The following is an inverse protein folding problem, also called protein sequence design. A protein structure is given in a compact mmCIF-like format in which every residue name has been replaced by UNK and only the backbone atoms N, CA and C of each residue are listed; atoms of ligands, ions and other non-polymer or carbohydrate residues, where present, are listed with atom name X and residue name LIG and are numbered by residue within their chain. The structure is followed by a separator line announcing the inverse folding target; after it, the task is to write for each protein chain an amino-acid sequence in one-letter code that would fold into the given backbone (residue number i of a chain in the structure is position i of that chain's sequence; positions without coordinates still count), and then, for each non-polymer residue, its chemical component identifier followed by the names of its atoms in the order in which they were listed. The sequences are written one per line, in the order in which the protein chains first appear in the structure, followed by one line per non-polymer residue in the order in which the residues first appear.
data_IF_744659309035
#
_entry.id   IF_744659309035
#
_cell.length_a   1.000
_cell.length_b   1.000
_cell.length_c   1.000
_cell.angle_alpha   90.00
_cell.angle_beta   90.00
_cell.angle_gamma   90.00
#
_symmetry.space_group_name_H-M   'P 1'
#
loop_
_entity.id
_entity.type
_entity.pdbx_description
1 polymer ?
#
# COMPACT_ATOMS: atom_id res chain seq x y z
N UNK A 1 30.05 -35.76 6.17
CA UNK A 1 30.26 -34.70 6.68
C UNK A 1 29.53 -33.29 5.83
N UNK A 2 28.09 -33.51 5.43
CA UNK A 2 27.76 -32.81 4.05
C UNK A 2 26.12 -32.15 4.76
N UNK A 3 25.49 -31.97 6.08
CA UNK A 3 24.36 -31.91 6.34
C UNK A 3 24.52 -30.21 6.77
N UNK A 4 25.36 -29.65 6.50
CA UNK A 4 25.05 -27.82 7.80
C UNK A 4 25.48 -27.26 6.19
N UNK A 5 24.90 -27.18 4.89
CA UNK A 5 25.25 -26.47 4.00
C UNK A 5 23.96 -26.40 3.48
N UNK A 6 22.62 -26.43 4.09
CA UNK A 6 21.48 -26.49 3.74
C UNK A 6 20.33 -26.16 4.77
N UNK A 7 20.86 -25.25 5.56
CA UNK A 7 19.47 -24.07 5.69
C UNK A 7 18.72 -23.80 4.60
N UNK A 8 17.65 -24.09 4.37
CA UNK A 8 16.91 -23.35 2.82
C UNK A 8 17.03 -22.14 3.23
N UNK A 9 16.64 -21.21 2.24
CA UNK A 9 17.03 -19.57 2.84
C UNK A 9 15.61 -19.47 3.27
N UNK A 10 14.28 -20.17 3.06
CA UNK A 10 13.12 -20.49 4.44
C UNK A 10 13.07 -20.17 5.69
N UNK A 11 13.99 -21.54 6.36
CA UNK A 11 14.40 -21.44 7.44
C UNK A 11 15.02 -20.12 7.98
N UNK A 12 16.16 -19.13 7.21
CA UNK A 12 16.79 -18.37 7.95
C UNK A 12 15.87 -17.20 7.13
N UNK A 13 14.59 -17.30 6.37
CA UNK A 13 13.45 -15.75 6.68
C UNK A 13 12.82 -16.45 7.58
N UNK A 14 12.40 -17.21 8.55
CA UNK A 14 11.56 -17.54 9.56
C UNK A 14 11.77 -17.05 10.79
N UNK A 15 13.46 -17.24 10.40
CA UNK A 15 13.90 -17.03 12.14
C UNK A 15 14.21 -15.80 12.07
N UNK A 16 14.05 -14.74 10.80
CA UNK A 16 14.66 -13.39 10.47
C UNK A 16 12.66 -12.99 11.16
N UNK A 17 11.75 -13.46 10.71
CA UNK A 17 10.79 -12.69 10.61
C UNK A 17 10.13 -13.57 12.61
N UNK A 18 10.76 -14.23 13.21
CA UNK A 18 10.22 -14.61 14.64
C UNK A 18 11.26 -13.39 15.34
N UNK A 19 12.32 -13.05 14.95
CA UNK A 19 13.28 -12.23 15.50
C UNK A 19 12.96 -10.96 15.71
N UNK A 20 12.39 -10.53 14.41
CA UNK A 20 11.15 -9.13 13.89
C UNK A 20 10.17 -9.61 15.44
N UNK A 21 9.06 -10.12 15.23
CA UNK A 21 8.36 -10.42 16.18
C UNK A 21 8.96 -10.41 17.61
N UNK A 22 9.74 -10.94 17.87
CA UNK A 22 10.06 -10.92 19.59
C UNK A 22 11.04 -10.28 19.84
N UNK A 23 11.27 -9.03 19.10
CA UNK A 23 11.71 -7.68 19.22
C UNK A 23 10.41 -6.73 19.29
N UNK A 24 9.62 -6.55 18.40
CA UNK A 24 8.50 -6.24 18.44
C UNK A 24 7.39 -6.15 19.64
N UNK A 25 7.12 -7.62 20.26
CA UNK A 25 7.28 -7.72 21.10
C UNK A 25 7.12 -7.52 22.37
N UNK A 26 9.13 -6.98 22.66
CA UNK A 26 9.23 -6.08 23.38
C UNK A 26 9.61 -5.30 23.62
N UNK A 27 9.47 -4.56 22.29
CA UNK A 27 9.23 -2.62 22.51
C UNK A 27 7.53 -2.76 22.95
N UNK A 28 6.95 -3.64 22.23
CA UNK A 28 5.34 -3.22 23.06
C UNK A 28 5.04 -3.12 24.39
N UNK A 29 6.10 -4.59 24.83
CA UNK A 29 5.93 -4.44 26.24
C UNK A 29 6.50 -3.51 27.17
N UNK A 30 7.83 -3.01 26.30
CA UNK A 30 8.50 -2.01 26.93
C UNK A 30 8.08 -0.47 27.08
N UNK A 31 7.21 0.21 25.80
CA UNK A 31 6.18 1.10 25.61
C UNK A 31 4.80 0.54 26.08
N UNK A 32 4.44 -0.43 26.86
CA UNK A 32 3.74 -0.41 27.59
C UNK A 32 2.02 0.18 26.35
N UNK A 33 2.60 -0.60 24.91
CA UNK A 33 1.73 -0.41 23.73
C UNK A 33 0.09 -1.44 23.67
N UNK A 34 -0.69 -1.36 23.27
CA UNK A 34 -1.74 -1.96 23.04
C UNK A 34 -1.70 -2.60 21.72
N UNK A 35 -0.99 -3.02 21.28
CA UNK A 35 -0.58 -3.01 19.87
C UNK A 35 0.07 -4.61 20.17
N UNK A 36 -0.87 -5.96 18.49
CA UNK A 36 0.18 -6.95 18.57
C UNK A 36 1.55 -7.13 18.00
N UNK A 37 2.62 -7.71 19.00
CA UNK A 37 3.75 -7.80 18.64
C UNK A 37 4.23 -8.07 16.80
N UNK A 38 2.67 -8.55 16.18
CA UNK A 38 3.19 -8.51 14.89
C UNK A 38 3.27 -7.57 14.00
N UNK A 39 2.32 -6.54 14.43
CA UNK A 39 1.98 -5.27 14.02
C UNK A 39 3.24 -4.74 14.09
N UNK A 40 4.04 -4.26 15.19
CA UNK A 40 5.33 -3.56 15.73
C UNK A 40 6.26 -4.57 14.84
N UNK A 41 7.07 -5.70 14.45
CA UNK A 41 7.50 -6.48 14.28
C UNK A 41 7.85 -6.24 12.28
N UNK A 42 6.35 -5.92 12.35
CA UNK A 42 6.64 -5.30 10.10
C UNK A 42 6.80 -3.72 10.28
N UNK A 43 6.54 -3.03 11.69
CA UNK A 43 6.99 -1.75 11.15
C UNK A 43 8.36 -1.62 11.10
N UNK A 44 8.96 -2.55 12.45
CA UNK A 44 10.23 -2.63 12.58
C UNK A 44 10.93 -3.32 11.33
N UNK A 45 10.79 -4.23 10.32
CA UNK A 45 11.03 -4.75 8.88
C UNK A 45 11.40 -3.76 8.28
N UNK A 46 9.36 -2.91 8.34
CA UNK A 46 10.02 -1.72 7.05
C UNK A 46 11.32 -0.50 7.34
N UNK A 47 11.25 -0.47 8.45
CA UNK A 47 12.23 0.20 9.17
C UNK A 47 13.38 0.02 8.78
N UNK A 48 13.97 -1.42 8.71
CA UNK A 48 15.25 -2.03 8.75
C UNK A 48 15.26 -1.88 7.28
N UNK A 49 14.21 -2.05 6.47
CA UNK A 49 14.63 -2.65 4.91
C UNK A 49 14.79 -0.62 4.36
N UNK A 50 14.09 0.31 4.95
CA UNK A 50 14.38 1.53 4.63
C UNK A 50 15.32 2.31 4.84
N UNK A 51 16.48 1.38 5.82
CA UNK A 51 18.14 1.68 6.08
C UNK A 51 18.84 0.86 4.98
N UNK A 52 19.33 1.16 3.87
CA UNK A 52 20.63 0.50 3.10
C UNK A 52 21.15 -0.28 3.78
N UNK A 53 22.06 0.09 4.52
CA UNK A 53 22.70 -0.90 5.09
C UNK A 53 22.17 -2.41 5.65
N UNK A 54 20.42 -2.23 5.68
CA UNK A 54 19.78 -3.87 6.41
C UNK A 54 18.65 -4.32 5.17
N UNK A 55 19.05 -3.93 4.03
CA UNK A 55 18.32 -4.38 3.04
C UNK A 55 18.49 -6.37 3.17
N UNK A 56 19.56 -6.64 3.45
CA UNK A 56 20.02 -8.11 3.32
C UNK A 56 19.04 -8.70 4.43
N UNK A 57 18.62 -7.88 5.48
CA UNK A 57 17.78 -8.82 6.47
C UNK A 57 16.22 -8.79 5.78
N UNK A 58 16.23 -7.61 4.83
CA UNK A 58 14.49 -8.32 4.24
C UNK A 58 14.74 -9.18 3.25
N UNK A 59 15.85 -9.08 2.23
CA UNK A 59 15.87 -10.12 1.15
C UNK A 59 15.98 -11.38 1.40
N UNK A 60 16.70 -11.51 3.14
CA UNK A 60 16.69 -12.78 4.03
C UNK A 60 15.50 -13.49 4.54
N UNK A 61 14.48 -12.71 4.96
CA UNK A 61 12.76 -13.09 5.02
C UNK A 61 12.04 -13.08 3.89
N UNK A 62 12.17 -13.09 2.66
CA UNK A 62 11.16 -12.65 1.24
C UNK A 62 10.94 -14.14 1.24
N UNK A 63 11.85 -15.54 1.21
CA UNK A 63 11.47 -16.55 0.98
C UNK A 63 10.60 -17.29 1.68
N UNK A 64 10.37 -16.81 3.03
CA UNK A 64 9.49 -17.46 4.35
C UNK A 64 8.23 -16.67 4.39
N UNK A 65 8.20 -15.04 3.92
CA UNK A 65 7.37 -14.61 3.84
C UNK A 65 6.69 -14.61 2.50
N UNK A 66 6.97 -15.16 1.72
CA UNK A 66 6.25 -15.37 0.77
C UNK A 66 5.41 -16.54 0.19
N UNK A 67 5.38 -17.79 1.37
CA UNK A 67 3.81 -18.87 1.23
C UNK A 67 3.03 -18.71 2.71
N UNK A 68 3.80 -17.87 3.69
CA UNK A 68 2.85 -17.39 5.30
C UNK A 68 1.99 -16.07 4.59
N UNK A 69 2.34 -15.72 3.34
CA UNK A 69 1.25 -14.68 3.04
C UNK A 69 0.43 -14.85 2.06
N UNK A 70 0.86 -16.20 1.15
CA UNK A 70 -0.27 -16.62 0.22
C UNK A 70 -1.27 -17.69 1.30
N UNK A 71 -0.85 -18.21 2.66
CA UNK A 71 -1.34 -19.07 3.78
C UNK A 71 -1.73 -18.07 5.12
N UNK A 72 -1.84 -16.77 4.75
CA UNK A 72 -1.89 -16.04 5.96
C UNK A 72 -3.53 -16.39 7.10
N UNK A 73 -4.31 -17.68 6.56
CA UNK A 73 -5.14 -18.06 6.86
C UNK A 73 -4.77 -18.55 8.16
N UNK A 74 -3.24 -19.29 8.30
CA UNK A 74 -2.98 -20.04 9.09
C UNK A 74 -2.05 -19.17 10.04
N UNK A 75 -2.13 -17.94 9.96
CA UNK A 75 -1.63 -17.02 11.02
C UNK A 75 -3.06 -16.37 11.70
N UNK A 76 -3.86 -16.28 10.84
CA UNK A 76 -5.48 -15.56 11.87
C UNK A 76 -6.00 -16.84 12.55
N UNK A 77 -5.73 -18.17 12.12
CA UNK A 77 -6.28 -19.07 13.35
C UNK A 77 -6.59 -19.33 14.66
N UNK A 78 -4.98 -18.95 15.01
CA UNK A 78 -4.68 -18.90 16.28
C UNK A 78 -5.16 -17.57 17.12
N UNK A 79 -5.35 -16.26 16.41
CA UNK A 79 -5.60 -15.45 16.99
C UNK A 79 -7.59 -15.55 16.85
N UNK A 80 -7.55 -16.00 16.40
CA UNK A 80 -9.12 -16.64 16.26
C UNK A 80 -9.62 -17.76 16.83
N UNK A 81 -9.06 -18.45 17.94
CA UNK A 81 -8.98 -19.62 18.30
C UNK A 81 -9.35 -19.10 20.02
N UNK A 82 -8.78 -18.30 20.23
CA UNK A 82 -8.39 -17.15 21.39
C UNK A 82 -10.19 -16.38 21.74
N UNK A 83 -10.31 -15.93 20.17
CA UNK A 83 -11.83 -15.46 20.38
C UNK A 83 -12.91 -16.64 20.54
N UNK A 84 -13.13 -17.44 19.62
CA UNK A 84 -13.25 -18.80 20.57
C UNK A 84 -13.58 -19.35 21.64
N UNK A 85 -12.88 -18.76 22.43
CA UNK A 85 -12.87 -19.47 23.55
C UNK A 85 -13.91 -18.96 24.62
N UNK A 86 -13.52 -17.86 24.27
CA UNK A 86 -14.46 -16.57 25.10
C UNK A 86 -15.94 -16.46 24.42
N UNK A 87 -16.79 -16.98 23.74
CA UNK A 87 -17.63 -17.40 22.64
C UNK A 87 -18.68 -16.89 23.81
N UNK A 88 -19.20 -17.61 24.95
CA UNK A 88 -20.07 -17.47 25.57
C UNK A 88 -20.68 -15.92 26.34
N UNK A 89 -19.01 -15.01 26.91
CA UNK A 89 -19.47 -13.61 27.63
C UNK A 89 -19.73 -13.00 25.83
N UNK A 90 -18.87 -13.26 24.83
CA UNK A 90 -18.86 -12.55 23.90
C UNK A 90 -20.33 -12.48 23.20
N UNK A 91 -21.38 -13.70 23.21
CA UNK A 91 -22.88 -13.38 23.22
C UNK A 91 -23.66 -12.97 24.04
N UNK A 92 -22.90 -13.11 24.86
CA UNK A 92 -23.99 -12.35 25.86
C UNK A 92 -24.18 -10.73 25.42
N UNK A 93 -22.85 -10.25 25.07
CA UNK A 93 -22.60 -8.51 24.90
C UNK A 93 -22.59 -8.25 23.32
N UNK A 94 -23.03 -9.46 22.83
CA UNK A 94 -23.45 -9.25 21.25
C UNK A 94 -23.19 -7.91 20.78
N UNK A 95 -24.42 -7.22 20.91
CA UNK A 95 -25.68 -6.06 20.52
C UNK A 95 -24.36 -5.21 21.11
N UNK A 96 -23.94 -4.69 22.20
CA UNK A 96 -23.06 -3.94 22.45
C UNK A 96 -21.95 -4.00 21.41
N UNK A 97 -20.78 -4.77 21.44
CA UNK A 97 -20.23 -5.05 20.92
C UNK A 97 -20.53 -4.45 18.90
N UNK A 98 -21.29 -5.10 18.74
CA UNK A 98 -21.69 -4.95 17.41
C UNK A 98 -22.00 -3.42 17.08
N UNK A 99 -22.61 -2.96 17.74
CA UNK A 99 -22.93 -1.67 17.24
C UNK A 99 -21.39 -0.39 18.02
N UNK A 100 -20.73 -1.39 18.69
CA UNK A 100 -19.12 -0.11 19.11
C UNK A 100 -18.50 -0.60 17.82
N UNK A 101 -18.04 -1.70 17.04
CA UNK A 101 -17.28 -2.25 16.19
C UNK A 101 -17.97 -1.71 14.82
N UNK A 102 -19.35 -2.01 14.70
CA UNK A 102 -19.84 -1.70 13.49
C UNK A 102 -19.55 0.28 13.30
N UNK A 103 -20.04 0.65 14.64
CA UNK A 103 -19.93 1.94 14.54
C UNK A 103 -18.95 3.07 14.43
N UNK A 104 -17.92 2.23 14.64
CA UNK A 104 -16.78 2.78 14.76
C UNK A 104 -15.32 2.71 13.82
N UNK A 105 -15.89 1.39 12.97
CA UNK A 105 -15.98 1.11 11.78
C UNK A 105 -16.24 2.55 10.32
N UNK A 106 -17.84 2.22 10.57
CA UNK A 106 -18.51 3.24 9.69
C UNK A 106 -17.99 4.26 10.20
N UNK A 107 -18.01 4.82 11.63
CA UNK A 107 -17.52 6.61 11.56
C UNK A 107 -15.88 6.74 11.18
N UNK A 108 -15.20 5.90 11.39
CA UNK A 108 -13.67 5.85 10.57
C UNK A 108 -13.81 6.27 9.40
N UNK A 109 -14.58 5.38 8.89
CA UNK A 109 -15.11 5.36 7.09
C UNK A 109 -15.15 6.68 6.63
N UNK A 110 -16.28 7.38 7.21
CA UNK A 110 -17.17 8.56 7.10
C UNK A 110 -15.99 9.77 7.58
N UNK A 111 -15.48 9.81 8.69
CA UNK A 111 -14.43 10.69 9.13
C UNK A 111 -13.33 10.72 7.79
N UNK A 112 -12.82 9.32 7.51
CA UNK A 112 -11.69 9.16 6.53
C UNK A 112 -12.02 9.67 5.21
N UNK A 113 -13.17 9.32 4.44
CA UNK A 113 -14.04 10.17 3.30
C UNK A 113 -14.01 11.54 3.50
N UNK A 114 -14.48 11.83 4.23
CA UNK A 114 -14.43 13.63 4.87
C UNK A 114 -13.58 14.37 4.82
N UNK A 115 -12.54 14.17 5.25
CA UNK A 115 -10.96 14.38 5.63
C UNK A 115 -10.10 14.56 4.27
N UNK A 116 -10.18 13.14 3.38
CA UNK A 116 -9.85 13.43 2.11
C UNK A 116 -10.69 14.26 1.40
N UNK A 117 -12.51 14.22 1.29
CA UNK A 117 -13.27 15.69 0.21
C UNK A 117 -12.73 17.10 0.79
N UNK A 118 -12.44 16.89 2.02
CA UNK A 118 -11.78 18.22 2.77
C UNK A 118 -10.34 18.74 2.15
N UNK A 119 -9.58 17.80 2.27
CA UNK A 119 -8.12 17.77 1.30
C UNK A 119 -8.11 18.47 0.25
N UNK A 120 -8.70 17.74 -1.02
CA UNK A 120 -8.84 18.01 -1.91
C UNK A 120 -10.11 19.27 -2.48
N UNK A 121 -10.85 19.60 -1.64
CA UNK A 121 -11.55 20.82 -1.61
C UNK A 121 -10.85 21.83 -1.57
N UNK A 122 -9.74 22.07 -0.74
CA UNK A 122 -8.64 23.33 -0.29
C UNK A 122 -7.45 22.89 -1.60
N UNK A 123 -7.29 22.07 -1.93
CA UNK A 123 -6.07 21.91 -2.94
C UNK A 123 -6.89 22.52 -4.39
N UNK A 124 -8.12 22.47 -4.56
CA UNK A 124 -8.84 23.37 -5.94
C UNK A 124 -9.09 24.80 -5.52
N UNK A 125 -9.18 24.52 -4.50
CA UNK A 125 -9.11 26.03 -3.82
C UNK A 125 -8.12 27.55 -4.39
N UNK A 126 -6.73 26.14 -4.27
CA UNK A 126 -5.58 27.08 -3.91
C UNK A 126 -5.06 27.12 -5.62
N UNK A 127 -5.62 26.53 -5.92
CA UNK A 127 -5.37 25.95 -8.09
C UNK A 127 -6.23 27.18 -8.24
N UNK A 128 -7.95 27.65 -7.76
CA UNK A 128 -8.34 28.78 -8.56
C UNK A 128 -7.52 29.83 -8.42
N UNK A 129 -6.69 30.30 -6.58
CA UNK A 129 -6.19 31.44 -6.91
C UNK A 129 -4.84 31.32 -7.45
N UNK A 130 -4.18 30.35 -7.45
CA UNK A 130 -2.99 30.77 -8.51
C UNK A 130 -3.36 30.81 -10.25
N UNK A 131 -4.83 30.89 -10.47
CA UNK A 131 -5.05 31.23 -11.76
C UNK A 131 -6.00 32.49 -11.86
N UNK A 132 -5.90 33.32 -10.86
CA UNK A 132 -6.58 34.38 -10.92
C UNK A 132 -7.04 35.41 -12.46
N UNK A 133 -7.84 36.38 -12.26
CA UNK A 133 -8.81 36.88 -13.29
C UNK A 133 -7.58 38.50 -14.39
N UNK A 134 -6.39 37.74 -13.69
CA UNK A 134 -5.36 38.96 -14.33
C UNK A 134 -4.56 38.17 -15.48
N UNK A 135 -5.17 37.30 -15.34
CA UNK A 135 -4.48 36.07 -17.26
C UNK A 135 -4.83 37.06 -18.32
N UNK A 136 -3.93 37.54 -18.94
CA UNK A 136 -4.43 38.49 -19.80
C UNK A 136 -4.86 37.59 -21.30
N UNK A 137 -6.18 38.75 -21.36
CA UNK A 137 -6.91 38.46 -22.11
C UNK A 137 -6.69 37.36 -24.11
N UNK A 138 -6.51 36.04 -24.14
CA UNK A 138 -6.20 36.03 -24.93
C UNK A 138 -6.38 37.13 -26.24
N UNK A 139 -5.49 37.16 -26.98
CA UNK A 139 -5.37 38.09 -28.18
C UNK A 139 -6.33 37.87 -29.47
N UNK A 140 -7.40 38.51 -29.57
CA UNK A 140 -7.84 38.11 -30.27
C UNK A 140 -7.88 39.14 -31.20
N UNK A 141 -7.38 38.69 -32.47
CA UNK A 141 -6.84 39.21 -33.44
C UNK A 141 -6.24 40.68 -33.97
N UNK A 142 -5.78 40.15 -35.18
CA UNK A 142 -4.92 40.99 -36.19
C UNK A 142 -3.00 40.62 -35.58
N UNK A 143 -2.30 40.44 -36.56
CA UNK A 143 -2.27 40.69 -38.44
C UNK A 143 -1.11 40.06 -38.96
N UNK A 144 -1.15 39.08 -40.22
CA UNK A 144 -1.77 39.62 -41.43
C UNK A 144 -1.20 38.56 -42.17
N UNK A 145 -1.47 39.19 -43.99
CA UNK A 145 -1.69 38.06 -44.61
C UNK A 145 -0.46 38.00 -45.46
N UNK A 146 -0.29 36.23 -46.25
CA UNK A 146 0.62 36.01 -47.95
C UNK A 146 0.76 34.85 -47.84
N UNK A 147 0.32 34.47 -48.91
CA UNK A 147 1.24 33.63 -50.33
C UNK A 147 1.32 31.95 -50.17
N UNK A 148 1.08 30.96 -50.57
CA UNK A 148 0.09 30.59 -51.75
C UNK A 148 0.13 29.63 -52.34
N UNK A 149 -0.59 29.27 -52.56
CA UNK A 149 -1.43 27.46 -53.18
C UNK A 149 0.25 26.78 -53.84
N UNK A 150 0.48 24.98 -53.84
CA UNK A 150 0.30 24.79 -54.91
C UNK A 150 1.30 23.45 -54.80
N UNK A 151 1.11 22.43 -55.67
CA UNK A 151 1.89 21.44 -55.45
C UNK A 151 2.28 20.61 -54.80
N UNK A 152 2.14 18.59 -55.04
CA UNK A 152 2.30 18.67 -56.53
C UNK A 152 1.53 16.77 -55.71
N UNK A 153 0.21 16.68 -56.69
CA UNK A 153 -0.15 15.22 -57.33
C UNK A 153 1.55 14.11 -57.62
N UNK A 154 0.89 13.12 -56.66
CA UNK A 154 1.81 11.98 -57.31
C UNK A 154 1.11 10.29 -56.47
N UNK A 155 1.03 9.37 -57.24
CA UNK A 155 0.38 8.06 -56.40
C UNK A 155 1.76 6.82 -56.20
N UNK A 156 1.78 6.48 -55.35
CA UNK A 156 2.35 4.56 -55.02
C UNK A 156 1.87 4.44 -54.20
N UNK A 157 0.87 3.45 -54.89
CA UNK A 157 1.08 2.33 -55.46
C UNK A 157 2.01 1.21 -55.53
N UNK A 158 1.96 0.23 -54.61
CA UNK A 158 2.50 -1.16 -54.56
C UNK A 158 4.05 -1.62 -54.37
N UNK A 159 3.77 -2.81 -53.14
CA UNK A 159 4.49 -3.37 -53.57
C UNK A 159 4.02 -4.62 -52.10
N UNK A 160 3.57 -5.40 -52.34
CA UNK A 160 4.09 -6.83 -51.26
C UNK A 160 3.83 -7.29 -50.23
N UNK A 161 3.48 -8.66 -50.20
CA UNK A 161 3.41 -9.92 -50.39
C UNK A 161 4.33 -10.65 -49.64
N UNK A 162 3.50 -11.17 -48.21
CA UNK A 162 3.61 -12.81 -48.27
C UNK A 162 4.95 -13.67 -48.42
N UNK A 163 5.34 -14.16 -47.11
CA UNK A 163 5.32 -15.27 -46.93
C UNK A 163 5.93 -15.39 -45.24
N UNK A 164 4.89 -16.50 -44.76
CA UNK A 164 5.42 -18.10 -44.56
C UNK A 164 5.81 -18.21 -42.96
#
# INVERSE_FOLDING_TARGET
MSRAVLLPPVLLGLVVLLLAQMAGLAAAALLDLPVPGVVLGIVLLALLGILRPTRGVLRAAEPAATPLLAHLQLLFVPPGVGILLELDTLAANALPLALAVGGSFLLALVISGLMLQALLRRQDRRRGEAGGPDAPPPADGADGPGRSPGHGSGPSAAAGGARA
#
